data_IF_679084834362
#
_entry.id   IF_679084834362
#
_cell.length_a   1.000
_cell.length_b   1.000
_cell.length_c   1.000
_cell.angle_alpha   90.00
_cell.angle_beta   90.00
_cell.angle_gamma   90.00
#
_symmetry.space_group_name_H-M   'P 1'
#
loop_
_entity.id
_entity.type
_entity.pdbx_description
1 polymer ?
#
# COMPACT_ATOMS: atom_id res chain seq x y z
N UNK A 1 13.41 14.45 4.85
CA UNK A 1 13.32 13.01 5.90
C UNK A 1 12.57 13.44 6.92
N UNK A 2 11.71 12.33 7.18
CA UNK A 2 11.22 12.32 8.72
C UNK A 2 11.95 11.74 9.32
N UNK A 3 12.58 11.93 10.72
CA UNK A 3 13.45 11.32 11.61
C UNK A 3 12.60 9.91 11.91
N UNK A 4 13.57 8.65 12.73
CA UNK A 4 12.85 7.86 12.92
C UNK A 4 11.91 8.32 14.61
N UNK A 5 12.47 9.12 15.07
CA UNK A 5 11.46 9.67 16.34
C UNK A 5 10.83 10.12 16.16
N UNK A 6 10.69 10.97 14.65
CA UNK A 6 8.60 11.63 14.26
C UNK A 6 8.16 10.27 14.37
N UNK A 7 8.76 9.29 12.85
CA UNK A 7 7.54 8.35 12.93
C UNK A 7 7.04 7.77 13.86
N UNK A 8 7.74 7.15 15.22
CA UNK A 8 7.62 6.70 16.06
C UNK A 8 6.59 7.73 17.07
N UNK A 9 6.65 8.47 16.99
CA UNK A 9 6.32 9.68 17.90
C UNK A 9 4.36 9.47 17.40
N UNK A 10 4.51 10.08 16.34
CA UNK A 10 3.58 10.20 15.28
C UNK A 10 2.42 8.62 14.54
N UNK A 11 3.08 7.44 15.31
CA UNK A 11 2.47 5.81 15.17
C UNK A 11 1.79 5.87 16.84
N UNK A 12 2.65 6.46 17.67
CA UNK A 12 2.59 6.06 19.47
C UNK A 12 1.34 7.06 19.14
N UNK A 13 0.63 8.08 19.19
CA UNK A 13 -0.40 8.85 19.34
C UNK A 13 -1.59 8.31 18.73
N UNK A 14 -1.61 7.94 17.28
CA UNK A 14 -2.72 7.40 16.87
C UNK A 14 -2.76 5.80 16.96
N UNK A 15 -1.80 4.99 17.19
CA UNK A 15 -2.08 3.91 17.65
C UNK A 15 -1.31 3.26 18.94
N UNK A 16 -1.97 3.56 20.41
CA UNK A 16 -2.03 3.18 21.51
C UNK A 16 -1.84 1.95 21.81
N UNK A 17 -2.57 0.80 21.54
CA UNK A 17 -2.37 -0.58 21.64
C UNK A 17 -0.79 -0.96 21.21
N UNK A 18 0.10 -0.36 19.68
CA UNK A 18 0.68 -0.78 19.15
C UNK A 18 2.05 -0.50 19.86
N UNK A 19 1.92 -0.08 21.28
CA UNK A 19 2.74 0.39 22.37
C UNK A 19 3.57 -0.86 23.04
N UNK A 20 3.36 -1.71 22.38
CA UNK A 20 3.83 -2.95 23.58
C UNK A 20 4.78 -3.52 23.89
N UNK A 21 5.88 -2.64 23.58
CA UNK A 21 8.18 -2.83 23.44
C UNK A 21 8.28 -1.86 23.10
N UNK A 22 9.75 -1.62 22.68
CA UNK A 22 10.91 -0.86 21.72
C UNK A 22 10.40 -0.52 20.26
N UNK A 23 9.57 -0.05 19.87
CA UNK A 23 9.54 -0.09 18.64
C UNK A 23 10.93 0.11 17.63
N UNK A 24 11.08 -0.62 16.26
CA UNK A 24 12.07 -0.38 15.29
C UNK A 24 11.29 0.31 14.33
N UNK A 25 12.22 0.95 13.70
CA UNK A 25 11.65 1.75 12.76
C UNK A 25 12.44 1.68 11.20
N UNK A 26 12.64 0.90 10.17
CA UNK A 26 13.03 0.71 8.57
C UNK A 26 13.05 1.63 7.88
N UNK A 27 13.91 1.95 7.13
CA UNK A 27 13.15 3.29 5.86
C UNK A 27 13.20 1.98 4.60
N UNK A 28 12.46 2.06 4.12
CA UNK A 28 12.12 0.95 3.08
C UNK A 28 12.51 2.07 1.36
N UNK A 29 13.35 1.62 1.10
CA UNK A 29 14.36 2.36 -0.13
C UNK A 29 13.49 1.92 -1.43
N UNK A 30 12.10 2.40 -1.92
CA UNK A 30 11.64 2.02 -2.96
C UNK A 30 11.72 3.28 -3.75
N UNK A 31 12.44 3.00 -4.92
CA UNK A 31 12.93 4.07 -5.86
C UNK A 31 11.71 4.59 -6.87
N UNK A 32 11.99 5.69 -7.57
CA UNK A 32 11.26 6.71 -8.39
C UNK A 32 9.88 7.00 -7.59
N UNK A 33 9.62 6.85 -6.42
CA UNK A 33 8.09 7.88 -5.96
C UNK A 33 8.86 8.86 -4.82
N UNK A 34 8.17 10.26 -4.62
CA UNK A 34 8.45 10.97 -4.08
C UNK A 34 7.49 10.52 -2.37
N UNK A 35 6.85 9.11 -2.23
CA UNK A 35 6.51 8.53 -1.04
C UNK A 35 7.87 8.23 -0.25
N UNK A 36 7.86 8.62 0.62
CA UNK A 36 8.82 7.84 1.35
C UNK A 36 7.89 6.70 2.50
N UNK A 37 8.68 5.46 2.54
CA UNK A 37 7.46 3.99 3.00
C UNK A 37 8.85 3.94 4.45
N UNK A 38 7.93 3.66 5.52
CA UNK A 38 9.14 3.00 6.68
C UNK A 38 8.28 2.02 7.11
N UNK A 39 8.73 0.72 7.40
CA UNK A 39 8.60 -0.26 8.40
C UNK A 39 8.42 0.25 9.89
N UNK A 40 7.08 -0.23 10.35
CA UNK A 40 7.31 -0.11 11.95
C UNK A 40 6.85 -1.33 12.54
N UNK A 41 7.95 -2.09 13.64
CA UNK A 41 8.06 -3.19 14.06
C UNK A 41 7.73 -3.29 15.58
N UNK A 42 6.88 -3.79 16.06
CA UNK A 42 7.04 -3.37 17.54
C UNK A 42 6.10 -4.99 18.03
N UNK A 43 6.63 -5.55 19.16
CA UNK A 43 6.05 -6.91 19.80
C UNK A 43 5.35 -8.17 19.29
N UNK A 44 6.20 -7.89 18.16
CA UNK A 44 5.61 -9.40 17.05
C UNK A 44 4.69 -8.53 16.12
N UNK A 45 4.55 -7.61 15.65
CA UNK A 45 3.22 -6.73 14.76
C UNK A 45 4.23 -5.89 14.01
N UNK A 46 3.96 -5.53 12.80
CA UNK A 46 4.64 -4.46 11.93
C UNK A 46 3.51 -3.98 11.24
N UNK A 47 3.66 -2.68 10.50
CA UNK A 47 2.92 -1.86 9.92
C UNK A 47 3.93 -0.88 8.68
N UNK A 48 3.33 -0.28 7.88
CA UNK A 48 3.98 0.58 6.65
C UNK A 48 3.27 1.59 7.30
N UNK A 49 4.30 2.76 7.10
CA UNK A 49 4.26 4.02 7.33
C UNK A 49 4.57 4.72 6.14
N UNK A 50 3.73 5.60 5.84
CA UNK A 50 3.85 6.47 4.34
C UNK A 50 3.99 8.28 4.54
N UNK A 51 4.65 8.54 4.23
CA UNK A 51 4.64 9.81 4.19
C UNK A 51 4.69 10.70 2.64
N UNK A 52 3.85 11.25 2.24
CA UNK A 52 3.76 11.78 0.85
C UNK A 52 3.55 12.53 0.64
N UNK A 53 3.65 13.34 -0.57
CA UNK A 53 3.54 14.85 -0.92
C UNK A 53 2.09 15.37 -1.87
N UNK A 54 1.71 15.92 -1.04
CA UNK A 54 0.14 16.44 -1.88
C UNK A 54 0.24 17.20 -3.33
N UNK A 55 1.45 17.38 -3.81
CA UNK A 55 2.08 17.94 -4.60
C UNK A 55 2.06 16.86 -6.26
N UNK A 56 1.77 15.93 -5.74
CA UNK A 56 1.57 14.74 -6.77
C UNK A 56 -0.01 14.46 -6.91
N UNK A 57 -0.81 14.66 -7.89
CA UNK A 57 -2.53 14.53 -7.54
C UNK A 57 -3.10 12.85 -7.36
N UNK A 58 -1.89 11.62 -8.21
CA UNK A 58 -2.15 10.48 -7.83
C UNK A 58 -1.86 9.48 -6.40
N UNK A 59 -1.22 10.66 -5.43
CA UNK A 59 -1.02 10.71 -3.95
C UNK A 59 -2.14 10.59 -3.23
N UNK A 60 -3.12 11.46 -3.59
CA UNK A 60 -4.46 12.07 -2.86
C UNK A 60 -5.40 10.77 -3.21
N UNK A 61 -5.50 10.13 -4.53
CA UNK A 61 -6.57 9.06 -4.88
C UNK A 61 -5.91 7.73 -4.41
N UNK A 62 -4.70 7.53 -3.85
CA UNK A 62 -4.09 6.51 -3.38
C UNK A 62 -5.50 5.67 -2.20
N UNK A 63 -5.68 6.36 -1.42
CA UNK A 63 -6.07 5.63 -0.29
C UNK A 63 -7.98 5.26 -0.44
N UNK A 64 -8.32 6.22 -1.44
CA UNK A 64 -9.50 6.15 -2.29
C UNK A 64 -9.87 5.09 -2.94
N UNK A 65 -8.89 4.72 -3.79
CA UNK A 65 -8.78 3.56 -4.77
C UNK A 65 -8.39 2.31 -4.13
N UNK A 66 -7.62 2.60 -3.05
CA UNK A 66 -7.36 1.09 -2.47
C UNK A 66 -8.68 0.31 -1.29
N UNK A 67 -9.39 1.24 -0.89
CA UNK A 67 -10.46 1.43 0.00
C UNK A 67 -11.22 0.86 -1.11
N UNK A 68 -11.74 1.15 -2.40
CA UNK A 68 -12.65 0.98 -3.40
C UNK A 68 -11.91 -0.68 -3.98
N UNK A 69 -10.99 -0.57 -4.24
CA UNK A 69 -10.51 -2.24 -4.93
C UNK A 69 -10.86 -3.43 -3.97
N UNK A 70 -9.98 -2.79 -2.45
CA UNK A 70 -10.77 -3.85 -0.98
C UNK A 70 -12.38 -4.48 -1.06
N UNK A 71 -13.00 -3.27 -1.00
CA UNK A 71 -14.79 -3.52 -1.01
C UNK A 71 -14.82 -3.94 -2.60
N UNK A 72 -14.25 -4.14 -3.64
CA UNK A 72 -14.39 -4.91 -4.66
C UNK A 72 -14.21 -6.54 -4.89
N UNK A 73 -13.31 -6.68 -3.49
CA UNK A 73 -12.85 -7.89 -3.23
C UNK A 73 -11.71 -8.28 -4.34
N UNK A 74 -10.36 -7.47 -4.47
CA UNK A 74 -9.13 -7.33 -4.57
C UNK A 74 -8.58 -7.34 -3.73
N UNK A 75 -7.26 -8.36 -3.21
CA UNK A 75 -6.65 -8.27 -2.67
C UNK A 75 -5.50 -7.21 -2.52
N UNK A 76 -5.75 -6.07 -1.54
CA UNK A 76 -4.46 -4.83 -1.46
C UNK A 76 -4.20 -4.68 -0.01
N UNK A 77 -3.40 -4.43 0.15
CA UNK A 77 -3.07 -3.89 2.02
C UNK A 77 -4.09 -3.19 2.50
N UNK A 78 -4.45 -3.62 3.53
CA UNK A 78 -5.27 -2.97 4.66
C UNK A 78 -4.66 -1.34 4.68
N UNK A 79 -5.55 -0.62 4.35
CA UNK A 79 -5.48 0.90 5.06
C UNK A 79 -5.67 1.48 6.69
N UNK A 80 -5.10 1.16 7.76
CA UNK A 80 -5.62 1.11 9.02
C UNK A 80 -5.96 2.46 9.02
N UNK A 81 -5.04 3.48 8.79
CA UNK A 81 -5.34 5.07 9.05
C UNK A 81 -4.91 6.28 7.95
N UNK A 82 -5.60 6.88 7.72
CA UNK A 82 -5.16 7.82 6.47
C UNK A 82 -5.08 9.34 7.35
N UNK A 83 -4.70 10.23 7.51
CA UNK A 83 -4.01 11.86 8.25
C UNK A 83 -3.75 12.19 6.66
N UNK A 84 -5.08 12.94 6.23
CA UNK A 84 -4.38 13.46 4.73
C UNK A 84 -4.26 15.01 5.30
N UNK A 85 -4.96 15.59 6.15
CA UNK A 85 -3.91 17.01 6.63
C UNK A 85 -2.54 16.71 6.73
N UNK A 86 -1.92 15.97 7.46
CA UNK A 86 -0.53 15.72 7.79
C UNK A 86 0.29 14.96 6.37
N UNK A 87 -0.87 14.34 5.37
CA UNK A 87 -0.17 13.77 4.16
C UNK A 87 0.20 12.05 4.94
N UNK A 88 -0.29 11.97 5.61
CA UNK A 88 0.36 10.21 5.91
C UNK A 88 -0.41 8.97 6.13
N UNK A 89 -0.03 8.15 5.71
CA UNK A 89 -0.85 7.13 5.85
C UNK A 89 -0.29 5.72 6.60
N UNK A 90 -0.73 4.75 7.75
CA UNK A 90 -0.43 3.44 8.16
C UNK A 90 -1.40 2.50 7.56
N UNK A 91 -0.53 1.38 7.10
CA UNK A 91 -1.27 0.52 6.02
C UNK A 91 -0.62 -1.29 6.74
N UNK A 92 -1.00 -2.24 6.29
CA UNK A 92 -0.66 -3.62 6.61
C UNK A 92 0.45 -3.81 5.87
N UNK A 93 1.23 -4.57 6.44
CA UNK A 93 2.49 -5.22 6.11
C UNK A 93 2.92 -5.80 5.70
N UNK A 94 2.96 -6.32 4.60
CA UNK A 94 2.56 -7.81 3.72
C UNK A 94 3.88 -8.67 3.68
N UNK A 95 5.10 -7.84 4.23
CA UNK A 95 5.91 -8.81 4.32
C UNK A 95 7.70 -8.16 3.43
N UNK A 96 8.30 -8.77 3.30
CA UNK A 96 9.38 -8.48 2.53
C UNK A 96 9.20 -9.89 1.59
N UNK A 97 8.97 -11.01 1.27
CA UNK A 97 8.40 -11.62 0.06
C UNK A 97 8.26 -11.63 -1.00
N UNK A 98 8.37 -11.40 -2.57
CA UNK A 98 7.72 -10.95 -3.10
C UNK A 98 7.69 -12.28 -4.17
N UNK A 99 6.85 -12.34 -5.45
CA UNK A 99 6.84 -12.93 -6.30
C UNK A 99 8.20 -13.50 -7.13
N UNK A 100 9.35 -12.03 -7.04
CA UNK A 100 10.80 -12.64 -7.19
C UNK A 100 11.28 -13.57 -6.60
N UNK A 101 11.21 -13.40 -5.44
CA UNK A 101 12.05 -14.05 -4.06
C UNK A 101 11.69 -15.72 -4.57
N UNK A 102 10.85 -16.04 -5.18
CA UNK A 102 10.24 -17.26 -5.76
C UNK A 102 10.87 -17.91 -6.86
N UNK A 103 11.67 -16.72 -7.81
CA UNK A 103 12.08 -16.96 -9.04
C UNK A 103 12.71 -18.76 -9.48
N UNK A 104 13.18 -19.19 -8.60
CA UNK A 104 14.15 -20.68 -8.37
C UNK A 104 13.50 -21.78 -7.68
N UNK A 105 12.48 -21.02 -7.42
CA UNK A 105 11.56 -22.65 -6.86
C UNK A 105 11.00 -23.76 -8.01
N UNK A 106 10.15 -24.72 -7.21
CA UNK A 106 9.72 -25.68 -8.42
C UNK A 106 8.61 -25.21 -8.89
N UNK A 107 8.31 -25.12 -10.41
CA UNK A 107 7.40 -25.35 -10.98
C UNK A 107 5.83 -25.18 -10.53
N UNK A 108 5.70 -26.37 -9.18
CA UNK A 108 4.63 -26.33 -8.86
C UNK A 108 4.13 -24.91 -8.02
N UNK A 109 4.96 -24.47 -6.79
CA UNK A 109 5.05 -23.51 -6.24
C UNK A 109 4.69 -22.34 -6.89
N UNK A 110 5.60 -22.30 -8.17
CA UNK A 110 5.29 -20.60 -9.04
C UNK A 110 3.89 -20.39 -9.88
N UNK A 111 3.95 -21.97 -10.06
CA UNK A 111 2.24 -21.62 -10.87
C UNK A 111 1.40 -21.48 -9.91
N UNK A 112 1.01 -22.18 -8.89
CA UNK A 112 -0.45 -21.78 -7.44
C UNK A 112 0.32 -19.93 -7.62
N UNK A 113 1.40 -19.19 -7.39
CA UNK A 113 1.89 -18.05 -7.18
C UNK A 113 1.25 -17.19 -8.11
N UNK A 114 1.48 -17.79 -9.38
CA UNK A 114 1.06 -17.17 -10.65
C UNK A 114 -0.28 -17.42 -10.78
N UNK A 115 -0.56 -18.63 -10.41
CA UNK A 115 -2.37 -18.70 -10.39
C UNK A 115 -3.07 -17.57 -9.69
N UNK A 116 -2.51 -17.29 -8.49
CA UNK A 116 -3.40 -16.42 -7.26
C UNK A 116 -2.91 -14.82 -7.86
N UNK A 117 -1.98 -14.50 -8.11
CA UNK A 117 -1.95 -13.35 -9.26
C UNK A 117 -2.90 -12.82 -9.97
N UNK A 118 -2.95 -13.96 -11.21
CA UNK A 118 -3.94 -14.01 -12.33
C UNK A 118 -5.45 -13.48 -11.57
N UNK A 119 -6.00 -14.74 -10.50
CA UNK A 119 -7.17 -14.51 -9.99
C UNK A 119 -7.59 -13.05 -8.97
N UNK A 120 -6.29 -12.34 -8.63
CA UNK A 120 -6.78 -11.04 -7.84
C UNK A 120 -6.56 -10.20 -9.45
N UNK A 121 -5.80 -10.36 -10.88
CA UNK A 121 -5.84 -9.57 -11.47
C UNK A 121 -7.29 -9.49 -12.12
N UNK A 122 -8.07 -10.89 -12.19
CA UNK A 122 -9.57 -11.12 -12.70
C UNK A 122 -10.11 -10.46 -11.61
N UNK A 123 -10.04 -10.58 -10.89
CA UNK A 123 -10.52 -9.91 -9.60
C UNK A 123 -10.84 -8.17 -9.82
N UNK A 124 -9.65 -7.71 -9.93
CA UNK A 124 -9.64 -6.28 -10.42
C UNK A 124 -10.34 -5.51 -12.32
N UNK A 125 -10.21 -6.55 -12.42
CA UNK A 125 -10.82 -6.29 -14.42
C UNK A 125 -12.71 -6.90 -13.58
N UNK A 126 -12.97 -7.94 -13.39
CA UNK A 126 -13.92 -7.85 -13.39
C UNK A 126 -14.85 -7.61 -12.53
N UNK A 127 -15.02 -7.54 -11.05
CA UNK A 127 -15.42 -6.75 -10.11
C UNK A 127 -15.65 -5.92 -10.05
N UNK A 128 -14.12 -4.93 -9.87
CA UNK A 128 -13.70 -3.53 -10.00
C UNK A 128 -14.38 -2.94 -11.19
N UNK A 129 -14.23 -3.25 -12.07
CA UNK A 129 -15.14 -2.18 -13.48
C UNK A 129 -16.45 -2.39 -12.98
N UNK A 130 -17.18 -3.26 -12.46
CA UNK A 130 -18.55 -4.05 -12.49
C UNK A 130 -19.05 -3.25 -11.39
N UNK A 131 -18.09 -2.78 -9.98
CA UNK A 131 -18.69 -2.14 -8.72
C UNK A 131 -19.09 -0.75 -8.85
N UNK A 132 -20.32 -0.78 -8.05
CA UNK A 132 -20.73 0.59 -7.69
C UNK A 132 -19.77 1.66 -7.09
N UNK A 133 -19.44 2.97 -7.57
CA UNK A 133 -18.58 4.00 -7.46
C UNK A 133 -17.71 3.92 -7.91
N UNK A 134 -17.35 3.57 -9.04
CA UNK A 134 -16.11 3.12 -9.96
C UNK A 134 -16.28 4.72 -10.89
N UNK A 135 -17.41 4.94 -10.78
CA UNK A 135 -17.66 6.39 -11.83
C UNK A 135 -17.32 7.76 -11.04
N UNK A 136 -17.13 7.91 -9.60
CA UNK A 136 -16.42 8.30 -8.42
C UNK A 136 -15.35 8.52 -8.22
N UNK A 137 -14.61 7.90 -8.79
CA UNK A 137 -12.85 7.75 -8.49
C UNK A 137 -12.17 8.67 -9.84
N UNK A 138 -11.54 9.38 -9.33
CA UNK A 138 -10.72 10.40 -10.57
C UNK A 138 -9.63 9.79 -10.62
N UNK A 139 -9.64 8.34 -11.73
CA UNK A 139 -9.51 7.85 -13.00
C UNK A 139 -8.90 8.43 -14.53
N UNK A 140 -8.18 8.29 -14.52
CA UNK A 140 -7.72 8.46 -16.10
C UNK A 140 -8.33 7.73 -17.32
N UNK A 141 -8.93 8.44 -17.70
CA UNK A 141 -10.18 7.96 -18.79
C UNK A 141 -9.73 7.05 -19.99
N UNK A 142 -7.90 7.54 -20.12
CA UNK A 142 -7.74 7.01 -21.45
C UNK A 142 -6.46 6.92 -21.02
N UNK A 143 -5.37 5.67 -21.98
CA UNK A 143 -4.30 5.83 -21.83
C UNK A 143 -3.89 5.91 -23.19
N UNK A 144 -3.44 7.06 -22.93
CA UNK A 144 -2.95 7.33 -24.12
C UNK A 144 -1.34 8.33 -24.30
N UNK A 145 -0.84 8.67 -25.62
CA UNK A 145 0.40 9.23 -25.34
C UNK A 145 0.98 10.25 -24.18
N UNK A 146 -0.14 11.30 -23.89
CA UNK A 146 -0.29 12.51 -22.98
C UNK A 146 0.02 12.08 -21.47
N UNK A 147 -0.68 10.97 -21.48
CA UNK A 147 -0.08 10.08 -19.77
C UNK A 147 1.24 9.88 -19.56
N UNK A 148 2.19 10.17 -20.68
CA UNK A 148 3.34 9.49 -20.67
C UNK A 148 4.46 10.49 -21.36
N UNK A 149 3.91 11.65 -21.84
CA UNK A 149 4.82 12.77 -22.16
C UNK A 149 5.12 14.33 -20.89
#
# INVERSE_FOLDING_TARGET
MLAVHDVISLTSVRFPAFNSGTPTVEPLEKGGSERKFYRIRMGGDSMIFIKYSNHKEENRHYVAIARFLSAAGVPVPEVYLHDEEESLIWMQDLGEVDLWSHRNDPWPTRRALYQSTLDAVFAMHHNATSADGVGELELQRVFDADLYL
#
